data_IF_554754590363
#
_entry.id   IF_554754590363
#
_cell.length_a   1.000
_cell.length_b   1.000
_cell.length_c   1.000
_cell.angle_alpha   90.00
_cell.angle_beta   90.00
_cell.angle_gamma   90.00
#
_symmetry.space_group_name_H-M   'P 1'
#
loop_
_entity.id
_entity.type
_entity.pdbx_description
1 polymer ?
#
# COMPACT_ATOMS: atom_id res chain seq x y z
N UNK A 1 23.47 11.41 -2.87
CA UNK A 1 22.47 10.70 -1.56
C UNK A 1 21.06 11.01 -2.19
N UNK A 2 20.90 10.74 -2.96
CA UNK A 2 19.58 10.96 -3.52
C UNK A 2 19.27 10.02 -3.99
N UNK A 3 19.78 8.99 -3.68
CA UNK A 3 19.39 7.51 -4.69
C UNK A 3 19.09 6.40 -3.95
N UNK A 4 18.87 6.60 -2.68
CA UNK A 4 18.50 5.54 -1.37
C UNK A 4 16.93 6.11 -1.50
N UNK A 5 16.36 6.85 -1.01
CA UNK A 5 14.81 7.35 -1.04
C UNK A 5 14.06 6.65 -2.31
N UNK A 6 14.47 6.28 -3.30
CA UNK A 6 13.43 5.72 -4.12
C UNK A 6 13.85 4.11 -4.07
N UNK A 7 14.65 3.56 -3.24
CA UNK A 7 14.98 2.26 -3.25
C UNK A 7 14.21 0.95 -2.85
N UNK A 8 13.10 1.63 -1.80
CA UNK A 8 12.69 0.38 -0.84
C UNK A 8 11.48 0.34 -1.24
N UNK A 9 10.25 1.31 -1.80
CA UNK A 9 8.98 1.42 -2.36
C UNK A 9 9.44 0.40 -3.87
N UNK A 10 10.59 0.71 -4.80
CA UNK A 10 10.90 -0.17 -5.74
C UNK A 10 11.05 -1.70 -5.34
N UNK A 11 11.50 -1.91 -4.69
CA UNK A 11 11.86 -2.97 -4.22
C UNK A 11 10.70 -4.28 -4.29
N UNK A 12 9.57 -3.58 -3.50
CA UNK A 12 8.17 -4.01 -3.21
C UNK A 12 7.17 -4.04 -4.85
N UNK A 13 7.35 -2.90 -5.39
CA UNK A 13 6.94 -2.73 -6.34
C UNK A 13 7.60 -3.69 -7.64
N UNK A 14 8.39 -3.77 -7.51
CA UNK A 14 8.98 -4.57 -8.72
C UNK A 14 9.72 -6.07 -8.21
N UNK A 15 9.09 -6.34 -7.08
CA UNK A 15 8.96 -8.06 -6.76
C UNK A 15 7.44 -8.26 -7.04
N UNK A 16 6.53 -7.44 -6.80
CA UNK A 16 5.26 -7.24 -7.37
C UNK A 16 5.08 -7.93 -8.29
N UNK A 17 5.45 -7.04 -9.54
CA UNK A 17 5.18 -7.07 -11.34
C UNK A 17 6.36 -8.00 -11.62
N UNK A 18 7.05 -8.53 -11.22
CA UNK A 18 8.11 -10.37 -11.67
C UNK A 18 6.87 -10.85 -11.18
N UNK A 19 6.28 -11.15 -10.51
CA UNK A 19 5.51 -12.25 -9.64
C UNK A 19 3.92 -11.93 -10.56
N UNK A 20 3.49 -10.42 -10.77
CA UNK A 20 2.33 -11.26 -11.78
C UNK A 20 2.56 -11.43 -13.21
N UNK A 21 3.51 -10.81 -13.89
CA UNK A 21 3.85 -11.26 -15.03
C UNK A 21 3.85 -13.27 -15.16
N UNK A 22 4.44 -13.61 -14.58
CA UNK A 22 4.19 -15.83 -13.99
C UNK A 22 2.63 -16.25 -14.22
N UNK A 23 1.93 -14.78 -13.44
CA UNK A 23 0.31 -15.05 -13.43
C UNK A 23 -0.40 -15.17 -14.34
N UNK A 24 -0.13 -13.47 -14.76
CA UNK A 24 -0.93 -13.06 -16.29
C UNK A 24 -0.77 -13.04 -17.06
N UNK A 25 0.38 -14.00 -17.41
CA UNK A 25 1.19 -13.48 -18.98
C UNK A 25 0.87 -12.56 -19.80
N UNK A 26 -0.69 -12.84 -20.29
CA UNK A 26 -1.16 -12.56 -21.00
C UNK A 26 -1.68 -10.41 -21.13
N UNK A 27 -1.68 -10.31 -19.72
CA UNK A 27 -1.60 -8.85 -19.43
C UNK A 27 -0.74 -8.02 -19.81
N UNK A 28 -1.26 -6.37 -20.46
CA UNK A 28 0.05 -5.51 -21.01
C UNK A 28 0.81 -5.04 -20.05
N UNK A 29 1.62 -5.59 -19.08
CA UNK A 29 2.31 -4.82 -18.02
C UNK A 29 3.78 -3.35 -18.74
N UNK A 30 3.34 -3.65 -20.32
CA UNK A 30 4.50 -2.89 -20.42
C UNK A 30 3.87 -1.43 -20.20
N UNK A 31 2.67 -1.02 -20.67
CA UNK A 31 2.32 0.30 -20.34
C UNK A 31 2.15 0.80 -18.52
N UNK A 32 2.58 0.31 -17.97
CA UNK A 32 2.32 0.58 -16.94
C UNK A 32 3.94 1.35 -16.05
N UNK A 33 5.24 1.29 -17.51
CA UNK A 33 6.10 1.62 -17.07
C UNK A 33 7.08 0.90 -16.25
N UNK A 34 8.08 1.49 -16.24
CA UNK A 34 9.24 0.44 -15.16
C UNK A 34 8.79 1.09 -13.42
N UNK A 35 8.33 1.98 -13.08
CA UNK A 35 7.84 2.35 -11.84
C UNK A 35 6.65 2.32 -11.15
N UNK A 36 5.83 1.75 -11.70
CA UNK A 36 4.02 1.90 -11.55
C UNK A 36 3.77 2.06 -9.84
N UNK A 37 3.00 3.14 -9.84
CA UNK A 37 1.78 3.47 -8.08
C UNK A 37 1.61 1.98 -7.53
N UNK A 38 1.35 1.43 -6.67
CA UNK A 38 1.01 0.26 -5.89
C UNK A 38 -0.56 0.41 -6.21
N UNK A 39 -1.08 1.51 -6.18
CA UNK A 39 -2.50 1.28 -6.44
C UNK A 39 -2.45 1.22 -7.96
N UNK A 40 -1.90 2.10 -9.19
CA UNK A 40 -2.40 1.41 -10.22
C UNK A 40 -1.99 -0.04 -10.58
N UNK A 41 -0.84 -0.71 -10.47
CA UNK A 41 -0.41 -2.06 -10.16
C UNK A 41 -1.41 -2.44 -9.63
N UNK A 42 -2.44 -2.14 -8.52
CA UNK A 42 -3.50 -3.23 -7.89
C UNK A 42 -4.50 -3.15 -8.49
N UNK A 43 -4.50 -2.24 -9.28
CA UNK A 43 -5.84 -1.93 -9.95
C UNK A 43 -6.12 -2.64 -11.13
N UNK A 44 -4.99 -2.51 -12.12
CA UNK A 44 -4.67 -3.51 -13.30
C UNK A 44 -4.51 -5.11 -12.72
N UNK A 45 -3.78 -5.35 -12.17
CA UNK A 45 -4.33 -6.91 -11.29
C UNK A 45 -5.43 -7.20 -10.73
N UNK A 46 -6.34 -6.60 -10.40
CA UNK A 46 -7.93 -6.60 -10.09
C UNK A 46 -9.18 -6.95 -11.35
N UNK A 47 -8.40 -5.89 -12.03
CA UNK A 47 -9.00 -6.44 -13.48
C UNK A 47 -8.64 -7.43 -14.42
N UNK A 48 -7.35 -7.87 -13.74
CA UNK A 48 -6.72 -8.78 -14.78
C UNK A 48 -6.98 -10.33 -14.38
N UNK A 49 -7.79 -9.84 -13.19
CA UNK A 49 -8.26 -11.39 -12.12
C UNK A 49 -9.66 -11.72 -12.22
N UNK A 50 -10.17 -10.43 -12.66
CA UNK A 50 -11.69 -10.54 -12.97
C UNK A 50 -12.08 -10.03 -11.30
N UNK A 51 -11.44 -9.86 -10.65
CA UNK A 51 -11.93 -8.84 -9.07
C UNK A 51 -12.93 -7.75 -9.01
N UNK A 52 -13.87 -7.64 -8.52
CA UNK A 52 -14.57 -6.81 -8.70
C UNK A 52 -13.74 -5.69 -7.59
N UNK A 53 -13.55 -4.21 -8.24
CA UNK A 53 -12.82 -3.46 -7.98
C UNK A 53 -12.74 -3.00 -6.74
N UNK A 54 -13.95 -3.15 -6.08
CA UNK A 54 -14.22 -3.05 -4.38
C UNK A 54 -13.37 -3.84 -3.56
N UNK A 55 -13.28 -5.13 -3.84
CA UNK A 55 -12.45 -6.27 -3.16
C UNK A 55 -11.20 -5.92 -3.62
N UNK A 56 -11.00 -5.22 -4.41
CA UNK A 56 -9.25 -5.12 -4.70
C UNK A 56 -9.20 -4.14 -3.88
N UNK A 57 -9.95 -3.12 -3.62
CA UNK A 57 -9.66 -1.66 -2.65
C UNK A 57 -9.81 -2.25 -1.70
N UNK A 58 -10.62 -2.71 -1.34
CA UNK A 58 -10.72 -3.54 0.23
C UNK A 58 -9.50 -3.95 0.80
N UNK A 59 -9.19 -5.35 -0.10
CA UNK A 59 -7.89 -5.73 0.35
C UNK A 59 -6.68 -5.09 0.31
N UNK A 60 -6.15 -4.13 -0.39
CA UNK A 60 -5.16 -2.26 0.07
C UNK A 60 -5.77 -2.05 0.33
N UNK A 61 -7.08 -1.83 1.38
CA UNK A 61 -6.82 -0.66 2.45
C UNK A 61 -6.77 -1.84 3.75
N UNK A 62 -7.37 -2.57 3.21
CA UNK A 62 -7.22 -3.31 4.91
C UNK A 62 -5.59 -3.85 5.34
N UNK A 63 -4.85 -4.31 4.14
CA UNK A 63 -3.34 -4.49 4.07
C UNK A 63 -2.53 -3.48 4.60
N UNK A 64 -3.34 -2.19 4.40
CA UNK A 64 -2.71 -1.13 4.74
C UNK A 64 -2.79 -1.04 5.94
N UNK A 65 -4.16 -0.72 6.49
CA UNK A 65 -4.45 -0.43 8.02
C UNK A 65 -3.45 -1.79 8.86
N UNK A 66 -3.52 -3.11 8.53
CA UNK A 66 -3.62 -4.38 9.40
C UNK A 66 -1.22 -4.15 9.38
N UNK A 67 -0.71 -3.57 8.41
CA UNK A 67 0.65 -3.42 7.92
C UNK A 67 0.88 -2.58 8.98
N UNK A 68 0.42 -0.90 9.34
CA UNK A 68 0.32 0.05 10.56
C UNK A 68 0.05 -0.78 11.58
N UNK A 69 -0.97 -1.19 11.67
CA UNK A 69 -1.11 -1.46 13.02
C UNK A 69 0.01 -2.36 13.62
N UNK A 70 0.40 -3.32 12.95
CA UNK A 70 1.46 -4.59 13.05
C UNK A 70 2.61 -3.89 13.74
N UNK A 71 3.24 -2.54 12.39
CA UNK A 71 4.64 -1.40 12.96
C UNK A 71 3.69 -0.76 14.46
N UNK A 72 2.78 -0.36 14.56
CA UNK A 72 2.67 0.36 15.71
C UNK A 72 2.67 -0.75 17.11
N UNK A 73 2.12 -1.82 17.03
CA UNK A 73 2.82 -2.87 18.20
C UNK A 73 3.88 -2.89 18.33
N UNK A 74 4.39 -3.14 17.63
CA UNK A 74 6.17 -3.53 17.65
C UNK A 74 7.53 -2.14 17.81
N UNK A 75 7.00 -1.11 17.78
CA UNK A 75 7.31 0.27 17.78
C UNK A 75 7.32 0.46 19.25
N UNK A 76 5.67 0.48 19.53
CA UNK A 76 5.37 1.04 20.87
C UNK A 76 4.86 -0.26 21.76
N UNK A 77 5.83 -1.04 21.22
CA UNK A 77 5.45 -2.27 22.76
C UNK A 77 3.88 -2.13 22.82
N UNK A 78 2.67 -2.26 22.44
CA UNK A 78 1.48 -2.62 22.38
C UNK A 78 0.96 -4.11 22.73
N UNK A 79 0.01 -4.06 23.50
CA UNK A 79 -0.52 -5.16 23.97
C UNK A 79 -1.10 -5.63 22.41
N UNK A 80 -0.99 -7.17 22.20
CA UNK A 80 -1.55 -8.01 21.18
C UNK A 80 -3.10 -7.79 20.43
N UNK A 81 -3.93 -8.06 22.12
CA UNK A 81 -4.92 -8.56 22.09
C UNK A 81 -5.77 -7.28 22.24
N UNK A 82 -4.98 -5.84 22.56
CA UNK A 82 -5.76 -4.57 22.29
C UNK A 82 -5.43 -4.04 20.55
N UNK A 83 -4.51 -4.39 20.14
CA UNK A 83 -4.24 -3.82 18.67
C UNK A 83 -5.26 -4.59 18.15
N UNK A 84 -5.68 -6.38 17.50
CA UNK A 84 -6.90 -7.22 17.43
C UNK A 84 -8.00 -6.25 17.69
N UNK A 85 -8.45 -5.73 18.71
CA UNK A 85 -10.02 -5.40 19.42
C UNK A 85 -9.62 -3.99 18.24
N UNK A 86 -8.79 -3.28 18.16
CA UNK A 86 -8.92 -1.64 17.51
C UNK A 86 -8.59 -2.28 16.15
N UNK A 87 -8.27 -3.19 15.36
CA UNK A 87 -8.08 -3.90 13.83
C UNK A 87 -9.94 -4.18 13.80
N UNK A 88 -10.22 -4.86 14.68
CA UNK A 88 -11.61 -5.30 14.35
C UNK A 88 -12.77 -4.31 14.32
N UNK A 89 -12.40 -3.10 15.69
CA UNK A 89 -13.18 -1.78 15.14
C UNK A 89 -12.80 -0.69 14.02
N UNK A 90 -11.81 -1.01 13.75
CA UNK A 90 -11.40 0.11 12.23
C UNK A 90 -12.02 -0.84 11.10
N UNK A 91 -13.08 -2.04 10.88
CA UNK A 91 -13.22 -2.46 9.99
C UNK A 91 -13.94 -2.12 8.86
N UNK A 92 -15.21 -1.52 9.44
CA UNK A 92 -16.01 -0.49 9.09
C UNK A 92 -15.46 0.86 7.94
N UNK A 93 -14.43 1.30 8.70
CA UNK A 93 -13.84 2.43 8.28
C UNK A 93 -13.39 1.95 6.92
N UNK A 94 -12.64 0.91 7.02
CA UNK A 94 -11.35 0.32 5.48
C UNK A 94 -12.93 -0.04 4.75
N UNK A 95 -13.53 -0.41 4.76
CA UNK A 95 -15.09 -1.11 4.05
C UNK A 95 -15.33 0.80 3.33
N UNK A 96 -15.76 1.49 4.27
CA UNK A 96 -16.33 2.82 3.81
C UNK A 96 -15.20 3.39 3.01
N UNK A 97 -13.48 3.67 3.17
CA UNK A 97 -12.38 3.75 2.39
C UNK A 97 -12.41 3.22 0.89
N UNK A 98 -12.75 1.62 0.83
CA UNK A 98 -12.65 1.30 -0.18
C UNK A 98 -13.99 1.47 -1.34
N UNK A 99 -15.18 1.65 -0.49
CA UNK A 99 -16.09 2.02 -1.18
C UNK A 99 -15.85 3.47 -2.01
N UNK A 100 -15.37 4.65 -1.28
CA UNK A 100 -15.00 6.08 -1.60
C UNK A 100 -13.83 5.52 -3.36
N UNK A 101 -12.75 4.89 -2.65
CA UNK A 101 -11.60 4.53 -3.48
C UNK A 101 -12.22 3.82 -4.80
N UNK A 102 -13.85 3.61 -5.37
CA UNK A 102 -14.18 2.95 -6.38
C UNK A 102 -14.85 4.47 -7.35
N UNK A 103 -15.19 5.21 -6.77
CA UNK A 103 -15.90 6.25 -6.69
C UNK A 103 -14.98 6.92 -7.99
N UNK A 104 -13.64 7.16 -8.36
CA UNK A 104 -13.07 7.28 -9.46
C UNK A 104 -11.34 8.11 -8.90
N UNK A 105 -10.85 8.68 -9.10
CA UNK A 105 -9.51 9.14 -9.24
C UNK A 105 -9.66 10.25 -8.07
N UNK A 106 -9.31 10.09 -7.15
CA UNK A 106 -9.14 11.37 -6.08
C UNK A 106 -7.93 12.30 -6.52
N UNK A 107 -8.03 13.49 -6.53
CA UNK A 107 -7.22 14.34 -6.81
C UNK A 107 -7.04 14.98 -5.59
N UNK A 108 -6.88 14.09 -4.56
CA UNK A 108 -6.36 14.54 -3.11
C UNK A 108 -4.83 14.34 -2.80
N UNK A 109 -4.21 15.59 -2.54
CA UNK A 109 -2.62 15.06 -1.98
C UNK A 109 -2.99 15.03 -0.81
N UNK A 110 -1.80 14.47 -0.10
CA UNK A 110 -1.98 14.61 1.55
C UNK A 110 -0.34 14.76 1.63
N UNK A 111 -0.48 16.12 1.62
CA UNK A 111 0.36 17.06 2.24
C UNK A 111 1.71 16.71 3.36
N UNK A 112 0.99 16.01 4.59
CA UNK A 112 0.68 15.84 5.93
C UNK A 112 2.14 14.35 5.84
N UNK A 113 0.82 13.09 4.71
CA UNK A 113 1.83 12.26 4.83
C UNK A 113 3.22 12.08 3.41
N UNK A 114 3.62 13.43 3.03
CA UNK A 114 4.23 13.47 2.67
C UNK A 114 5.61 14.35 3.18
N UNK A 115 5.32 15.04 3.66
CA UNK A 115 5.97 15.84 4.98
C UNK A 115 6.68 14.73 5.97
N UNK A 116 5.89 13.68 6.61
CA UNK A 116 6.50 12.51 7.55
C UNK A 116 7.25 11.53 6.46
N UNK A 117 6.54 10.82 5.39
CA UNK A 117 7.57 10.07 3.91
C UNK A 117 9.27 11.02 4.18
N UNK A 118 9.50 12.48 3.88
CA UNK A 118 10.27 13.53 3.72
C UNK A 118 11.52 13.56 5.42
N UNK A 119 10.78 13.72 6.38
CA UNK A 119 11.35 13.71 7.28
C UNK A 119 11.52 12.00 7.73
N UNK A 120 11.12 11.09 7.89
CA UNK A 120 11.24 9.19 7.81
C UNK A 120 12.89 9.23 6.90
N UNK A 121 12.85 9.73 6.14
CA UNK A 121 14.16 9.59 5.25
C UNK A 121 15.11 10.44 5.67
N UNK A 122 15.14 11.34 6.48
CA UNK A 122 16.39 12.36 6.94
C UNK A 122 16.34 12.56 8.07
N UNK A 123 15.55 10.63 9.06
CA UNK A 123 16.00 10.18 10.44
C UNK A 123 17.35 9.35 10.62
N UNK A 124 18.69 9.51 11.31
CA UNK A 124 19.58 9.02 11.81
C UNK A 124 19.88 7.54 11.89
N UNK A 125 18.70 6.97 12.69
CA UNK A 125 18.76 5.77 12.12
C UNK A 125 16.98 5.27 12.09
N UNK A 126 16.49 4.88 11.13
CA UNK A 126 15.14 4.75 10.31
C UNK A 126 15.38 2.93 11.00
N UNK A 127 14.53 3.24 11.41
CA UNK A 127 13.96 1.21 12.19
C UNK A 127 13.44 0.49 11.04
N UNK A 128 12.49 1.22 9.55
CA UNK A 128 11.93 0.79 8.92
C UNK A 128 12.69 1.27 7.24
N UNK A 129 13.27 0.62 6.47
CA UNK A 129 13.14 1.15 5.13
C UNK A 129 11.53 1.15 4.75
N UNK A 130 11.86 2.84 3.69
CA UNK A 130 10.52 3.48 3.55
C UNK A 130 10.78 3.43 2.13
#
# INVERSE_FOLDING_TARGET
KRDIKIYISRQRQMCIRQRERRVWPDTDWAALGPTPHLAVTAGVVGNASGIAAAHTALSIVYTTMTGSATAAQRLLALDPGDVAAVTFALAPVCEDTAAEATLGPADLSDPLLDVLAQRHLDRDRPLFAS
#
